data_IF_684420348343
#
_entry.id   IF_684420348343
#
_cell.length_a   1.000
_cell.length_b   1.000
_cell.length_c   1.000
_cell.angle_alpha   90.00
_cell.angle_beta   90.00
_cell.angle_gamma   90.00
#
_symmetry.space_group_name_H-M   'P 1'
#
loop_
_entity.id
_entity.type
_entity.pdbx_description
1 polymer ?
#
# COMPACT_ATOMS: atom_id res chain seq x y z
N UNK A 1 13.92 -64.07 20.32
CA UNK A 1 12.04 -64.54 21.14
C UNK A 1 11.65 -65.76 20.33
N UNK A 2 12.00 -66.93 21.12
CA UNK A 2 11.12 -68.27 20.47
C UNK A 2 9.93 -68.32 20.10
N UNK A 3 9.40 -68.52 19.08
CA UNK A 3 7.94 -68.55 18.84
C UNK A 3 7.73 -69.40 19.40
N UNK A 4 6.69 -69.46 20.32
CA UNK A 4 6.49 -70.66 21.21
C UNK A 4 4.99 -70.71 20.96
N UNK A 5 4.52 -71.90 19.63
CA UNK A 5 3.48 -72.75 18.87
C UNK A 5 2.40 -72.60 20.22
N UNK A 6 1.14 -72.42 19.90
CA UNK A 6 0.17 -72.81 20.12
C UNK A 6 0.42 -74.24 20.54
N UNK A 7 -0.63 -75.34 21.78
CA UNK A 7 -0.46 -76.59 22.11
C UNK A 7 -1.85 -76.86 21.60
N UNK A 8 -1.97 -77.76 20.34
CA UNK A 8 -3.30 -78.19 19.68
C UNK A 8 -3.49 -78.75 20.58
N UNK A 9 -5.01 -78.72 20.56
CA UNK A 9 -6.21 -79.84 21.51
C UNK A 9 -6.06 -81.20 20.86
N UNK A 10 -5.25 -81.67 20.46
CA UNK A 10 -5.05 -83.29 20.37
C UNK A 10 -4.46 -84.24 21.67
N UNK A 11 -5.71 -85.38 21.93
CA UNK A 11 -5.26 -86.00 22.36
C UNK A 11 -3.63 -86.71 22.40
N UNK A 12 -2.98 -87.93 23.31
CA UNK A 12 -1.55 -88.64 22.92
C UNK A 12 -1.63 -88.90 21.91
N UNK A 13 -2.77 -89.74 21.91
CA UNK A 13 -2.85 -90.84 20.81
C UNK A 13 -2.39 -89.71 19.47
N UNK A 14 -3.58 -88.79 19.20
CA UNK A 14 -3.62 -88.17 17.75
C UNK A 14 -2.30 -87.19 17.97
N UNK A 15 -1.75 -87.29 18.51
CA UNK A 15 -0.39 -86.17 18.33
C UNK A 15 0.60 -87.36 18.09
N UNK A 16 0.49 -88.68 18.92
CA UNK A 16 1.60 -89.45 18.07
C UNK A 16 1.53 -89.90 16.79
N UNK A 17 0.25 -90.42 16.17
CA UNK A 17 -0.08 -90.57 14.92
C UNK A 17 -0.41 -89.23 13.61
N UNK A 18 0.45 -88.06 14.33
CA UNK A 18 -0.12 -87.44 13.39
C UNK A 18 -1.40 -86.79 12.46
N UNK A 19 -2.55 -87.24 13.26
CA UNK A 19 -4.21 -87.00 12.48
C UNK A 19 -4.72 -85.81 13.01
N UNK A 20 -5.27 -85.20 12.25
CA UNK A 20 -6.42 -83.91 12.55
C UNK A 20 -7.06 -84.58 13.21
N UNK A 21 -7.68 -83.70 14.50
CA UNK A 21 -8.88 -84.57 15.37
C UNK A 21 -10.29 -84.57 14.41
N UNK A 22 -9.89 -84.00 13.37
CA UNK A 22 -11.57 -84.07 13.04
C UNK A 22 -11.84 -85.97 12.16
N UNK A 23 -10.50 -86.47 11.86
CA UNK A 23 -10.71 -87.91 11.66
C UNK A 23 -10.36 -89.09 12.48
N UNK A 24 -11.11 -88.59 14.12
CA UNK A 24 -10.40 -89.89 14.86
C UNK A 24 -12.34 -91.06 14.60
N UNK A 25 -12.02 -91.78 14.96
CA UNK A 25 -12.94 -92.72 14.49
C UNK A 25 -13.33 -93.34 15.71
N UNK A 26 -12.95 -92.91 16.87
CA UNK A 26 -13.27 -93.22 18.21
C UNK A 26 -14.02 -91.89 18.91
N UNK A 27 -14.89 -91.32 18.68
CA UNK A 27 -16.31 -90.49 18.58
C UNK A 27 -16.74 -90.08 19.87
N UNK A 28 -16.32 -91.66 21.09
CA UNK A 28 -16.93 -91.50 22.18
C UNK A 28 -16.47 -91.17 23.75
N UNK A 29 -15.01 -91.60 23.47
CA UNK A 29 -14.05 -91.21 24.93
C UNK A 29 -13.93 -89.82 25.06
N UNK A 30 -13.89 -89.15 23.88
CA UNK A 30 -13.20 -87.42 23.95
C UNK A 30 -14.05 -86.45 24.13
N UNK A 31 -15.67 -86.91 24.61
CA UNK A 31 -16.73 -85.88 24.60
C UNK A 31 -16.36 -85.08 26.14
N UNK A 32 -15.61 -85.78 27.05
CA UNK A 32 -15.34 -84.96 28.48
C UNK A 32 -14.39 -84.24 28.43
N UNK A 33 -14.56 -83.14 28.02
CA UNK A 33 -13.81 -81.57 28.21
C UNK A 33 -14.48 -81.23 29.05
N UNK A 34 -13.79 -80.25 30.30
CA UNK A 34 -15.09 -79.35 31.14
C UNK A 34 -15.31 -78.51 30.55
N UNK A 35 -16.45 -77.84 30.98
CA UNK A 35 -17.04 -76.52 30.23
C UNK A 35 -16.22 -75.03 31.07
N UNK A 36 -15.22 -75.21 31.53
CA UNK A 36 -14.30 -74.18 32.53
C UNK A 36 -13.21 -73.42 31.52
N UNK A 37 -12.99 -74.59 30.33
CA UNK A 37 -12.06 -73.64 29.48
C UNK A 37 -12.79 -73.47 28.42
N UNK A 38 -14.05 -72.89 27.97
CA UNK A 38 -14.81 -71.83 27.44
C UNK A 38 -14.98 -70.68 28.14
N UNK A 39 -15.46 -71.04 29.78
CA UNK A 39 -15.24 -69.55 30.09
C UNK A 39 -14.04 -68.78 30.54
N UNK A 40 -13.00 -69.32 30.25
CA UNK A 40 -11.90 -68.80 30.10
C UNK A 40 -11.73 -67.72 28.67
N UNK A 41 -11.68 -68.87 28.07
CA UNK A 41 -11.67 -68.00 26.80
C UNK A 41 -12.75 -67.44 26.47
N UNK A 42 -13.57 -66.86 26.80
CA UNK A 42 -14.94 -65.91 27.24
C UNK A 42 -14.13 -64.74 27.55
N UNK A 43 -13.59 -64.84 29.16
CA UNK A 43 -12.91 -63.69 29.67
C UNK A 43 -11.75 -63.18 28.90
N UNK A 44 -10.91 -64.09 28.33
CA UNK A 44 -9.46 -63.79 27.73
C UNK A 44 -10.40 -62.79 26.15
N UNK A 45 -11.16 -63.13 25.69
CA UNK A 45 -11.63 -62.37 24.24
C UNK A 45 -12.02 -61.07 24.90
N UNK A 46 -12.90 -61.24 26.08
CA UNK A 46 -13.62 -59.65 26.59
C UNK A 46 -12.79 -58.73 27.20
N UNK A 47 -11.41 -58.95 27.76
CA UNK A 47 -10.68 -58.37 28.33
C UNK A 47 -9.65 -57.78 27.06
N UNK A 48 -9.59 -58.46 26.20
CA UNK A 48 -8.39 -58.07 24.88
C UNK A 48 -9.89 -57.11 23.82
N UNK A 49 -10.76 -56.99 23.73
CA UNK A 49 -11.79 -56.50 23.31
C UNK A 49 -11.77 -55.06 23.76
N UNK A 50 -11.94 -55.20 25.25
CA UNK A 50 -12.10 -54.13 26.60
C UNK A 50 -11.11 -52.87 26.39
N UNK A 51 -9.60 -53.99 26.21
CA UNK A 51 -8.75 -53.27 25.92
C UNK A 51 -8.53 -52.74 24.68
N UNK A 52 -8.79 -53.16 23.41
CA UNK A 52 -8.86 -52.64 21.90
C UNK A 52 -9.51 -51.08 22.05
N UNK A 53 -10.50 -51.30 22.97
CA UNK A 53 -11.75 -50.03 22.79
C UNK A 53 -11.33 -49.17 24.05
N UNK A 54 -10.51 -48.98 24.88
CA UNK A 54 -9.54 -48.64 25.64
C UNK A 54 -8.65 -47.91 25.04
N UNK A 55 -7.54 -48.47 24.46
CA UNK A 55 -6.54 -48.34 23.30
C UNK A 55 -7.33 -47.27 22.30
N UNK A 56 -8.34 -47.40 21.57
CA UNK A 56 -9.06 -46.64 20.35
C UNK A 56 -9.85 -45.11 21.21
N UNK A 57 -10.24 -45.32 22.63
CA UNK A 57 -10.84 -44.35 23.31
C UNK A 57 -9.68 -43.23 23.08
N UNK A 58 -8.45 -43.52 24.35
CA UNK A 58 -7.54 -42.87 24.49
C UNK A 58 -6.56 -42.34 23.01
N UNK A 59 -6.73 -43.01 21.99
CA UNK A 59 -6.19 -42.32 20.64
C UNK A 59 -7.00 -41.14 20.30
N UNK A 60 -8.19 -41.43 20.41
CA UNK A 60 -8.98 -40.54 19.54
C UNK A 60 -9.24 -39.25 20.71
N UNK A 61 -9.12 -39.73 21.80
CA UNK A 61 -8.95 -38.45 23.00
C UNK A 61 -7.73 -37.65 22.91
N UNK A 62 -6.47 -38.49 22.19
CA UNK A 62 -4.91 -37.54 21.90
C UNK A 62 -5.25 -36.82 20.79
N UNK A 63 -6.13 -37.74 19.58
CA UNK A 63 -6.17 -37.06 18.53
C UNK A 63 -7.48 -35.48 18.59
N UNK A 64 -8.51 -35.93 19.35
CA UNK A 64 -9.07 -35.08 19.72
C UNK A 64 -8.39 -33.81 20.43
N UNK A 65 -7.36 -33.59 21.04
CA UNK A 65 -6.71 -32.92 21.79
C UNK A 65 -5.27 -32.48 21.31
N UNK A 66 -5.02 -32.72 20.12
CA UNK A 66 -4.44 -32.04 19.21
C UNK A 66 -5.09 -30.96 18.54
N UNK A 67 -4.75 -29.92 18.57
CA UNK A 67 -4.99 -28.48 18.62
C UNK A 67 -4.67 -28.40 16.82
N UNK A 68 -5.83 -27.66 16.25
CA UNK A 68 -5.37 -28.13 15.13
C UNK A 68 -4.15 -26.98 14.43
N UNK A 69 -2.76 -27.23 13.83
CA UNK A 69 -1.91 -26.50 13.36
C UNK A 69 -2.70 -25.19 12.19
N UNK A 70 -2.80 -24.24 12.69
CA UNK A 70 -3.29 -22.84 12.41
C UNK A 70 -2.70 -22.75 11.13
N UNK A 71 -3.50 -22.00 10.23
CA UNK A 71 -2.80 -22.64 8.28
C UNK A 71 -1.80 -20.93 8.55
N UNK A 72 -0.69 -21.23 8.66
CA UNK A 72 1.12 -20.48 9.41
C UNK A 72 1.07 -19.31 8.11
N UNK A 73 0.38 -18.43 7.89
CA UNK A 73 0.42 -17.52 6.85
C UNK A 73 1.93 -16.67 7.29
N UNK A 74 2.59 -16.09 5.94
CA UNK A 74 3.53 -15.82 6.59
C UNK A 74 3.81 -14.33 6.53
N UNK A 75 4.89 -13.80 7.28
CA UNK A 75 4.66 -12.30 7.66
C UNK A 75 4.31 -11.62 6.29
N UNK A 76 4.96 -11.85 5.08
CA UNK A 76 4.94 -11.33 4.08
C UNK A 76 3.43 -10.93 3.31
N UNK A 77 2.59 -12.02 3.58
CA UNK A 77 1.11 -12.08 3.12
C UNK A 77 0.44 -11.08 3.86
N UNK A 78 0.26 -11.17 5.75
CA UNK A 78 0.13 -10.28 6.37
C UNK A 78 0.31 -8.80 6.06
N UNK A 79 1.67 -8.54 5.83
CA UNK A 79 2.25 -7.13 5.09
C UNK A 79 1.50 -6.98 4.01
N UNK A 80 1.06 -7.68 3.00
CA UNK A 80 1.03 -7.05 2.07
C UNK A 80 -0.48 -6.86 1.87
N UNK A 81 -1.10 -7.82 2.96
CA UNK A 81 -2.48 -7.19 2.71
C UNK A 81 -2.72 -5.98 3.32
N UNK A 82 -2.27 -5.48 4.50
CA UNK A 82 -1.82 -4.44 5.24
C UNK A 82 -1.91 -2.91 4.64
N UNK A 83 -0.63 -3.30 3.81
CA UNK A 83 -0.01 -2.45 2.50
C UNK A 83 -1.25 -1.82 1.58
N UNK A 84 -1.70 -3.06 0.89
CA UNK A 84 -3.24 -2.81 0.28
C UNK A 84 -3.76 -2.08 0.70
N UNK A 85 -4.22 -2.42 1.85
CA UNK A 85 -5.74 -1.71 2.70
C UNK A 85 -5.19 0.05 2.95
N UNK A 86 -4.34 -0.30 3.13
CA UNK A 86 -3.79 1.40 3.96
C UNK A 86 -3.35 2.25 2.65
N UNK A 87 -2.83 1.66 1.79
CA UNK A 87 -1.88 2.22 0.75
C UNK A 87 -3.06 2.50 -0.58
N UNK A 88 -3.77 1.61 -1.12
CA UNK A 88 -4.73 1.38 -2.36
C UNK A 88 -6.37 2.05 -2.00
N UNK A 89 -6.81 1.02 -0.91
CA UNK A 89 -8.16 1.09 -0.13
C UNK A 89 -8.50 2.15 0.00
N UNK A 90 -7.77 2.63 1.07
CA UNK A 90 -7.95 3.82 2.45
C UNK A 90 -7.51 4.95 2.24
N UNK A 91 -6.42 5.04 1.25
CA UNK A 91 -5.56 6.25 0.86
C UNK A 91 -6.54 7.17 -0.86
N UNK A 92 -6.81 6.21 -1.37
CA UNK A 92 -7.48 6.47 -2.57
C UNK A 92 -6.82 6.27 -3.73
N UNK A 93 -5.18 6.25 -3.88
CA UNK A 93 -4.05 6.50 -4.26
C UNK A 93 -4.27 5.39 -5.90
N UNK A 94 -4.61 6.04 -6.93
CA UNK A 94 -5.13 5.21 -7.87
C UNK A 94 -3.72 4.36 -8.41
N UNK A 95 -2.33 4.68 -8.22
CA UNK A 95 -1.45 3.91 -9.05
C UNK A 95 -1.85 2.84 -8.60
N UNK A 96 -1.64 2.74 -6.99
CA UNK A 96 -1.33 1.11 -5.93
C UNK A 96 -3.00 0.13 -6.36
N UNK A 97 -3.96 0.54 -7.06
CA UNK A 97 -4.96 -0.39 -7.58
C UNK A 97 -4.58 -1.21 -8.45
N UNK A 98 -3.22 -0.50 -9.50
CA UNK A 98 -2.53 -2.10 -10.39
C UNK A 98 -2.11 -2.94 -9.40
N UNK A 99 -1.54 -2.63 -8.10
CA UNK A 99 -0.47 -3.59 -7.89
C UNK A 99 -1.27 -5.21 -7.76
N UNK A 100 -2.12 -5.73 -7.85
CA UNK A 100 -3.01 -7.05 -7.71
C UNK A 100 -2.77 -7.85 -9.33
N UNK A 101 -2.73 -6.89 -10.09
CA UNK A 101 -2.91 -7.11 -11.66
C UNK A 101 -1.48 -7.44 -12.00
N UNK A 102 -0.31 -6.72 -11.34
CA UNK A 102 0.85 -6.43 -11.92
C UNK A 102 1.44 -7.76 -10.78
N UNK A 103 1.17 -8.62 -9.68
CA UNK A 103 1.24 -9.39 -9.14
C UNK A 103 0.91 -10.99 -9.46
N UNK A 104 -0.10 -10.94 -10.17
CA UNK A 104 -0.75 -12.14 -10.28
C UNK A 104 -0.52 -12.80 -11.68
N UNK A 105 0.55 -11.36 -12.89
CA UNK A 105 0.52 -11.71 -14.41
C UNK A 105 2.10 -11.99 -14.60
N UNK A 106 2.58 -13.02 -13.86
CA UNK A 106 4.37 -13.35 -14.01
C UNK A 106 5.23 -12.29 -13.75
N UNK A 107 4.39 -11.41 -12.85
CA UNK A 107 5.74 -10.66 -12.12
C UNK A 107 6.86 -10.79 -12.67
N UNK A 108 8.32 -9.68 -12.85
CA UNK A 108 9.76 -9.70 -12.64
C UNK A 108 9.93 -9.83 -11.09
N UNK A 109 11.18 -10.94 -10.78
CA UNK A 109 11.49 -10.41 -9.59
C UNK A 109 11.85 -9.30 -8.74
N UNK A 110 12.37 -8.57 -9.57
CA UNK A 110 12.50 -6.93 -8.87
C UNK A 110 11.28 -5.86 -8.37
N UNK A 111 9.73 -6.58 -8.85
CA UNK A 111 8.80 -5.97 -8.29
C UNK A 111 8.42 -7.03 -7.34
N UNK A 112 8.61 -8.17 -7.24
CA UNK A 112 8.00 -9.09 -6.17
C UNK A 112 8.92 -8.90 -4.79
N UNK A 113 10.20 -8.19 -4.77
CA UNK A 113 11.21 -7.93 -4.03
C UNK A 113 10.97 -6.77 -3.60
N UNK A 114 10.87 -5.64 -4.39
CA UNK A 114 10.15 -4.29 -4.01
C UNK A 114 8.69 -4.16 -3.20
N UNK A 115 7.74 -4.95 -3.37
CA UNK A 115 6.68 -5.13 -2.84
C UNK A 115 6.44 -5.91 -1.44
N UNK A 116 7.42 -6.81 -1.38
CA UNK A 116 7.58 -7.29 -0.02
C UNK A 116 8.28 -6.44 0.72
N UNK A 117 9.58 -5.87 0.52
CA UNK A 117 9.89 -4.75 0.87
C UNK A 117 9.02 -3.60 1.28
N UNK A 118 8.57 -2.67 0.65
CA UNK A 118 7.47 -1.75 1.17
C UNK A 118 6.44 -2.30 2.08
N UNK A 119 5.88 -3.31 1.92
CA UNK A 119 4.98 -4.06 2.41
C UNK A 119 5.54 -4.18 3.99
N UNK A 120 6.49 -4.86 4.14
CA UNK A 120 7.08 -5.14 5.46
C UNK A 120 7.41 -3.88 6.03
N UNK A 121 8.05 -2.83 5.62
CA UNK A 121 9.11 -1.42 6.07
C UNK A 121 7.85 -0.82 6.36
N UNK A 122 6.84 -1.35 6.11
CA UNK A 122 5.50 -0.16 6.54
C UNK A 122 5.02 -1.25 7.58
N UNK A 123 4.86 -2.39 7.47
CA UNK A 123 4.03 -2.97 8.84
C UNK A 123 5.33 -2.87 9.98
N UNK A 124 6.49 -2.75 9.93
CA UNK A 124 7.33 -2.65 11.04
C UNK A 124 7.65 -1.40 11.41
N UNK A 125 6.97 -0.16 10.73
CA UNK A 125 6.98 1.52 11.30
C UNK A 125 5.70 1.63 12.19
N UNK A 126 4.49 0.65 11.50
CA UNK A 126 3.15 0.80 12.64
C UNK A 126 3.22 -0.61 13.46
N UNK A 127 3.61 -1.52 13.45
CA UNK A 127 4.23 -2.40 14.86
C UNK A 127 5.03 -2.27 15.38
N UNK A 128 5.83 -1.52 15.61
CA UNK A 128 7.55 -0.57 16.20
C UNK A 128 8.14 -2.71 15.98
N UNK A 129 8.24 -3.67 14.98
CA UNK A 129 8.53 -4.26 14.94
C UNK A 129 10.14 -4.54 13.89
N UNK A 130 11.16 -4.64 14.88
CA UNK A 130 12.28 -4.80 13.82
C UNK A 130 12.88 -5.63 13.43
N UNK A 131 12.33 -6.93 13.75
CA UNK A 131 12.47 -8.21 13.00
C UNK A 131 11.96 -8.08 11.21
N UNK A 132 10.60 -7.51 11.51
CA UNK A 132 10.17 -6.81 10.28
C UNK A 132 11.03 -5.81 8.74
N UNK A 133 11.17 -4.88 9.40
CA UNK A 133 13.06 -4.34 9.37
C UNK A 133 13.62 -4.83 8.42
N UNK A 134 14.50 -5.67 9.14
CA UNK A 134 15.57 -6.42 8.36
C UNK A 134 14.69 -7.45 7.43
N UNK A 135 13.87 -8.20 7.85
CA UNK A 135 13.73 -8.45 6.06
C UNK A 135 13.19 -7.64 5.61
N UNK A 136 12.74 -6.31 5.45
CA UNK A 136 12.28 -5.51 4.36
C UNK A 136 13.37 -5.07 3.90
N UNK A 137 14.89 -4.80 4.24
CA UNK A 137 15.54 -4.49 4.07
C UNK A 137 16.52 -5.23 2.73
N UNK A 138 16.54 -6.83 3.54
CA UNK A 138 16.97 -7.39 2.44
C UNK A 138 15.77 -7.77 1.46
N UNK A 139 14.88 -7.79 1.41
CA UNK A 139 14.02 -7.81 0.41
C UNK A 139 14.13 -6.62 -0.57
N UNK A 140 14.44 -5.18 -0.13
CA UNK A 140 15.15 -3.69 -0.56
C UNK A 140 16.37 -4.18 -1.64
N UNK A 141 17.36 -4.78 -1.05
CA UNK A 141 18.49 -5.12 -1.69
C UNK A 141 18.32 -6.07 -2.55
N UNK A 142 17.58 -6.74 -2.64
CA UNK A 142 17.43 -8.26 -4.09
C UNK A 142 16.97 -7.76 -4.44
N UNK A 143 15.88 -6.56 -4.43
CA UNK A 143 14.89 -5.32 -5.29
C UNK A 143 15.92 -4.71 -6.01
N UNK A 144 16.84 -3.99 -5.78
CA UNK A 144 17.59 -3.40 -6.00
C UNK A 144 18.79 -4.49 -7.21
N UNK A 145 19.20 -5.28 -6.65
CA UNK A 145 19.83 -6.08 -7.95
C UNK A 145 19.58 -6.98 -8.60
N UNK A 146 17.90 -7.70 -8.46
CA UNK A 146 16.87 -7.61 -9.74
C UNK A 146 16.70 -6.41 -10.54
N UNK A 147 16.21 -5.38 -10.06
CA UNK A 147 16.08 -4.36 -11.00
C UNK A 147 17.42 -3.60 -12.25
N UNK A 148 18.60 -3.79 -11.09
CA UNK A 148 20.22 -3.49 -12.33
C UNK A 148 19.50 -4.72 -13.71
N UNK A 149 19.46 -5.89 -13.10
CA UNK A 149 19.66 -6.90 -14.08
C UNK A 149 18.18 -6.99 -15.39
N UNK A 150 17.24 -6.33 -14.93
CA UNK A 150 15.93 -6.08 -15.61
C UNK A 150 16.44 -5.10 -16.44
N UNK A 151 17.25 -3.91 -15.96
CA UNK A 151 17.65 -2.64 -16.60
C UNK A 151 18.58 -2.44 -17.88
N UNK A 152 18.96 -3.87 -17.78
CA UNK A 152 20.18 -4.37 -18.52
C UNK A 152 19.56 -5.25 -19.89
N UNK A 153 18.39 -5.69 -19.40
CA UNK A 153 17.99 -6.34 -20.58
C UNK A 153 16.65 -5.59 -21.33
N UNK A 154 16.46 -5.07 -22.56
CA UNK A 154 15.80 -4.50 -23.34
C UNK A 154 14.09 -4.65 -23.12
N UNK A 155 14.11 -6.28 -23.07
CA UNK A 155 12.81 -7.36 -23.35
C UNK A 155 12.16 -6.71 -21.45
N UNK A 156 13.15 -6.86 -20.50
CA UNK A 156 12.31 -6.87 -19.31
C UNK A 156 12.55 -5.02 -18.79
N UNK A 157 13.02 -4.50 -19.23
CA UNK A 157 13.01 -2.57 -19.46
C UNK A 157 11.96 -2.40 -19.88
N UNK A 158 11.41 -3.05 -20.87
CA UNK A 158 9.82 -2.70 -21.25
C UNK A 158 8.69 -3.33 -20.43
N UNK A 159 8.85 -3.78 -19.72
CA UNK A 159 7.34 -4.53 -18.65
C UNK A 159 6.94 -3.44 -17.32
N UNK A 160 5.99 -3.76 -17.02
CA UNK A 160 5.10 -2.44 -16.22
C UNK A 160 5.49 -2.80 -14.92
N UNK A 161 6.12 -4.20 -14.48
CA UNK A 161 6.35 -4.49 -13.25
C UNK A 161 7.75 -3.63 -12.95
N UNK A 162 8.43 -3.32 -14.07
CA UNK A 162 9.98 -2.69 -14.11
C UNK A 162 9.82 -1.53 -13.04
N UNK A 163 8.65 -0.57 -13.96
CA UNK A 163 8.53 0.50 -13.50
C UNK A 163 7.66 0.80 -12.28
N UNK A 164 6.85 -0.18 -11.96
CA UNK A 164 5.77 -0.58 -10.81
C UNK A 164 7.16 -0.76 -9.32
N UNK A 165 8.17 -1.16 -9.70
CA UNK A 165 8.95 -1.72 -8.72
C UNK A 165 9.65 -0.39 -8.64
N UNK A 166 10.23 0.22 -9.07
CA UNK A 166 11.12 1.60 -9.01
C UNK A 166 10.30 2.23 -8.25
N UNK A 167 8.66 2.71 -8.39
CA UNK A 167 8.23 3.60 -7.44
C UNK A 167 7.99 2.89 -6.41
N UNK A 168 7.87 1.53 -5.95
CA UNK A 168 7.68 0.88 -4.50
C UNK A 168 9.01 1.15 -3.80
N UNK A 169 10.59 1.00 -4.67
CA UNK A 169 11.16 1.40 -4.29
C UNK A 169 11.65 2.86 -3.24
N UNK A 170 11.09 3.61 -4.07
CA UNK A 170 10.79 5.43 -4.02
C UNK A 170 10.15 5.53 -2.38
N UNK A 171 9.17 4.65 -2.24
CA UNK A 171 8.17 4.44 -1.20
C UNK A 171 8.62 4.06 0.03
N UNK A 172 9.60 3.50 -0.52
CA UNK A 172 10.16 2.48 0.77
C UNK A 172 11.19 3.55 1.76
N UNK A 173 11.66 4.20 0.55
CA UNK A 173 13.22 5.17 1.28
C UNK A 173 12.27 6.37 1.55
N UNK A 174 10.79 6.72 1.19
CA UNK A 174 10.10 8.05 1.48
C UNK A 174 9.88 7.03 3.56
N UNK A 175 9.31 6.06 3.33
CA UNK A 175 8.99 5.31 4.99
C UNK A 175 9.96 5.48 5.59
N UNK A 176 11.58 5.20 5.45
CA UNK A 176 12.77 4.86 5.95
C UNK A 176 13.69 6.03 5.53
N UNK A 177 13.38 7.10 5.78
CA UNK A 177 14.43 8.36 4.95
C UNK A 177 15.86 8.13 5.48
N UNK A 178 15.64 8.07 7.00
CA UNK A 178 17.24 7.98 7.95
C UNK A 178 18.35 6.96 7.08
N UNK A 179 17.58 6.15 6.72
CA UNK A 179 18.98 5.46 5.43
C UNK A 179 19.32 5.89 4.12
N UNK A 180 18.85 7.04 3.54
CA UNK A 180 18.96 7.76 2.54
C UNK A 180 19.00 9.37 1.75
N UNK A 181 19.12 9.66 3.10
CA UNK A 181 19.74 11.50 3.31
C UNK A 181 20.98 11.51 2.98
N UNK A 182 21.24 11.18 1.65
CA UNK A 182 22.43 12.07 1.08
C UNK A 182 22.59 12.84 -0.24
N UNK A 183 21.55 13.11 -0.94
CA UNK A 183 21.22 14.06 -1.55
C UNK A 183 19.98 15.31 -1.18
N UNK A 184 20.71 16.28 -1.19
CA UNK A 184 19.77 17.59 -0.88
C UNK A 184 18.41 17.97 -1.50
N UNK A 185 18.37 17.36 -3.14
CA UNK A 185 17.71 17.97 -3.83
C UNK A 185 16.55 17.02 -4.03
N UNK A 186 16.86 15.79 -3.61
CA UNK A 186 15.91 14.45 -4.44
C UNK A 186 15.58 13.75 -2.96
N UNK A 187 15.67 14.57 -1.93
CA UNK A 187 15.24 14.28 -0.23
C UNK A 187 14.00 13.04 0.06
N UNK A 188 13.37 12.72 -0.79
CA UNK A 188 12.30 11.84 -0.73
C UNK A 188 12.07 11.19 -1.60
N UNK A 189 12.69 11.42 -3.29
CA UNK A 189 12.33 10.53 -4.26
C UNK A 189 13.51 10.21 -5.45
N UNK A 190 14.27 9.84 -4.69
CA UNK A 190 15.70 9.69 -5.42
C UNK A 190 15.37 8.78 -6.84
N UNK A 191 14.46 7.76 -6.71
CA UNK A 191 14.53 7.14 -8.20
C UNK A 191 13.36 7.93 -8.93
N UNK A 192 12.80 9.24 -8.57
CA UNK A 192 12.07 10.00 -9.43
C UNK A 192 12.69 10.23 -10.81
N UNK A 193 13.94 10.36 -10.91
CA UNK A 193 14.89 10.98 -12.21
C UNK A 193 14.55 9.33 -13.33
N UNK A 194 14.98 8.61 -12.32
CA UNK A 194 14.76 7.11 -13.12
C UNK A 194 13.56 6.57 -13.77
N UNK A 195 12.73 6.84 -12.88
CA UNK A 195 11.42 6.20 -13.59
C UNK A 195 11.09 7.20 -14.53
N UNK A 196 11.17 8.86 -14.45
CA UNK A 196 11.51 9.37 -15.56
C UNK A 196 11.73 9.30 -16.97
N UNK A 197 13.24 8.73 -16.72
CA UNK A 197 13.96 8.80 -17.68
C UNK A 197 13.53 6.95 -18.07
N UNK A 198 12.90 6.02 -17.46
CA UNK A 198 12.45 4.86 -18.05
C UNK A 198 11.03 4.85 -18.86
N UNK A 199 10.42 6.09 -17.96
CA UNK A 199 8.81 6.36 -19.11
C UNK A 199 9.71 7.00 -20.35
N UNK A 200 10.35 7.94 -20.71
CA UNK A 200 11.12 8.62 -21.70
C UNK A 200 11.55 6.91 -22.70
N UNK A 201 12.39 6.08 -22.23
CA UNK A 201 13.46 5.17 -23.01
C UNK A 201 11.67 4.31 -23.61
N UNK A 202 10.72 4.09 -22.70
CA UNK A 202 9.31 3.38 -23.46
C UNK A 202 8.79 4.29 -24.29
N UNK A 203 8.62 5.50 -24.00
CA UNK A 203 7.75 6.39 -25.18
C UNK A 203 8.53 6.53 -26.43
N UNK A 204 10.04 6.81 -26.20
CA UNK A 204 10.74 7.15 -27.40
C UNK A 204 10.92 5.77 -28.55
N UNK A 205 10.37 4.17 -27.90
CA UNK A 205 10.69 2.87 -28.41
C UNK A 205 9.00 2.37 -28.42
N UNK A 206 8.42 3.09 -28.41
CA UNK A 206 6.75 2.49 -28.36
C UNK A 206 6.55 1.61 -27.94
N UNK A 207 6.65 1.40 -26.57
CA UNK A 207 6.77 0.58 -25.77
C UNK A 207 6.09 0.87 -24.48
N UNK A 208 5.30 2.14 -24.33
CA UNK A 208 4.56 2.49 -23.73
C UNK A 208 3.10 1.80 -23.24
N UNK A 209 2.58 1.57 -22.12
CA UNK A 209 1.44 1.07 -21.71
C UNK A 209 0.83 2.59 -20.86
N UNK A 210 -1.18 1.88 -20.54
CA UNK A 210 -1.69 2.33 -19.77
C UNK A 210 -1.55 2.84 -18.71
N UNK A 211 -0.37 2.17 -17.79
CA UNK A 211 0.25 1.73 -16.39
C UNK A 211 1.19 3.70 -16.65
N UNK A 212 1.82 3.63 -17.60
CA UNK A 212 2.50 5.00 -17.61
C UNK A 212 1.89 6.25 -17.54
N UNK A 213 1.16 6.63 -18.16
CA UNK A 213 0.05 7.57 -17.67
C UNK A 213 -0.03 8.02 -16.14
N UNK A 214 -0.48 6.63 -15.31
CA UNK A 214 -0.87 6.61 -14.44
C UNK A 214 0.31 6.85 -13.18
N UNK A 215 1.49 6.13 -13.75
CA UNK A 215 2.75 6.62 -13.09
C UNK A 215 2.68 7.91 -13.58
N UNK A 216 3.16 8.45 -14.42
CA UNK A 216 3.42 10.22 -14.81
C UNK A 216 2.49 10.81 -14.09
N UNK A 217 1.19 10.81 -13.75
CA UNK A 217 -0.04 11.41 -13.04
C UNK A 217 1.04 11.59 -11.24
N UNK A 218 0.77 10.30 -11.16
CA UNK A 218 1.78 10.22 -9.55
C UNK A 218 2.59 10.81 -9.58
N UNK A 219 4.00 10.70 -10.33
CA UNK A 219 4.95 11.64 -10.50
C UNK A 219 4.99 13.02 -10.50
N UNK A 220 3.69 13.45 -11.47
CA UNK A 220 3.56 14.89 -11.42
C UNK A 220 3.03 15.97 -9.69
N UNK A 221 2.07 14.31 -9.71
CA UNK A 221 1.83 15.04 -8.16
C UNK A 221 2.96 15.22 -7.35
N UNK A 222 4.00 14.35 -7.30
CA UNK A 222 5.64 14.70 -6.46
C UNK A 222 5.99 15.69 -6.75
N UNK A 223 5.86 16.10 -7.74
CA UNK A 223 6.64 17.35 -8.02
C UNK A 223 5.75 18.71 -7.87
N UNK A 224 4.58 18.39 -7.75
CA UNK A 224 3.75 19.61 -7.26
C UNK A 224 3.60 19.59 -5.68
N UNK A 225 4.01 18.25 -5.05
CA UNK A 225 3.91 18.52 -3.15
C UNK A 225 5.39 18.81 -3.53
N UNK A 226 6.44 18.99 -3.71
CA UNK A 226 7.96 19.27 -3.78
C UNK A 226 7.93 20.90 -4.29
N UNK A 227 7.09 21.21 -4.74
CA UNK A 227 6.93 22.49 -5.36
C UNK A 227 6.39 23.65 -3.80
N UNK A 228 5.00 22.52 -3.43
CA UNK A 228 4.75 23.37 -2.42
C UNK A 228 5.11 23.59 -0.30
N UNK A 229 5.86 22.19 -0.62
CA UNK A 229 6.05 21.65 1.21
C UNK A 229 7.95 22.39 0.78
N UNK A 230 8.76 22.54 0.00
CA UNK A 230 10.30 22.22 0.45
C UNK A 230 10.34 24.01 0.29
N UNK A 231 9.72 24.98 -0.50
CA UNK A 231 9.95 26.00 -0.70
C UNK A 231 11.24 26.07 -1.45
N UNK A 232 11.54 25.04 -2.34
CA UNK A 232 12.23 25.29 -3.44
C UNK A 232 12.17 26.24 -4.06
N UNK A 233 13.36 27.59 -4.33
CA UNK A 233 13.12 28.45 -5.19
C UNK A 233 13.52 27.63 -6.65
N UNK A 234 14.26 26.68 -6.84
CA UNK A 234 14.06 25.82 -8.04
C UNK A 234 13.55 24.74 -8.46
N UNK A 235 12.48 25.48 -9.48
CA UNK A 235 11.64 24.51 -10.16
C UNK A 235 12.09 23.31 -10.58
N UNK A 236 13.51 22.92 -10.31
CA UNK A 236 14.23 21.36 -10.96
C UNK A 236 13.37 20.36 -11.32
N UNK A 237 12.39 19.62 -10.61
CA UNK A 237 11.95 18.74 -10.77
C UNK A 237 10.78 18.50 -11.80
N UNK A 238 9.95 20.02 -11.35
CA UNK A 238 8.95 20.17 -12.13
C UNK A 238 9.34 20.36 -14.12
N UNK A 239 10.55 21.66 -14.31
CA UNK A 239 11.32 21.71 -15.30
C UNK A 239 11.16 20.25 -15.86
N UNK A 240 12.29 19.53 -14.97
CA UNK A 240 12.11 18.53 -15.95
C UNK A 240 10.85 17.35 -16.16
N UNK A 241 10.30 16.95 -15.65
CA UNK A 241 8.84 17.15 -15.80
C UNK A 241 8.11 17.49 -17.13
N UNK A 242 7.75 18.92 -17.09
CA UNK A 242 7.68 19.33 -18.65
C UNK A 242 8.41 19.30 -19.74
N UNK A 243 9.81 19.40 -20.02
CA UNK A 243 10.77 18.98 -20.60
C UNK A 243 10.29 17.55 -21.35
N UNK A 244 9.98 16.52 -20.37
CA UNK A 244 9.72 15.37 -20.27
C UNK A 244 8.04 15.19 -21.29
N UNK A 245 7.63 16.02 -21.15
CA UNK A 245 5.79 15.68 -21.25
C UNK A 245 5.71 16.34 -22.47
N UNK A 246 6.10 17.19 -22.92
CA UNK A 246 6.10 18.08 -24.15
C UNK A 246 6.08 17.15 -25.14
N UNK A 247 7.27 16.25 -25.86
CA UNK A 247 6.62 15.27 -26.80
C UNK A 247 5.37 14.05 -26.88
N UNK A 248 5.53 14.09 -25.60
CA UNK A 248 4.33 13.17 -24.99
C UNK A 248 3.20 12.67 -24.84
N UNK A 249 2.77 13.94 -24.22
CA UNK A 249 1.47 14.09 -23.81
C UNK A 249 0.70 15.03 -24.40
N UNK A 250 -0.53 14.38 -24.93
CA UNK A 250 -1.48 15.39 -25.51
C UNK A 250 -2.73 16.03 -24.68
N UNK A 251 -2.40 16.96 -23.97
CA UNK A 251 -3.30 17.41 -22.93
C UNK A 251 -2.21 18.17 -22.22
N UNK A 252 -3.08 19.17 -20.76
CA UNK A 252 -2.44 19.63 -19.51
C UNK A 252 -1.84 18.29 -18.58
N UNK A 253 -0.90 19.04 -18.20
CA UNK A 253 -0.01 18.16 -17.26
C UNK A 253 -0.65 18.07 -15.80
N UNK A 254 -1.69 18.78 -15.62
CA UNK A 254 -2.64 18.78 -14.60
C UNK A 254 -3.74 19.52 -15.09
N UNK A 255 -5.19 19.27 -14.06
CA UNK A 255 -6.05 19.82 -14.06
C UNK A 255 -5.78 21.10 -14.37
N UNK A 256 -6.74 22.00 -14.95
CA UNK A 256 -6.74 23.60 -15.08
C UNK A 256 -6.96 24.46 -13.91
N UNK A 257 -6.98 24.32 -12.71
CA UNK A 257 -6.86 24.89 -11.46
C UNK A 257 -5.62 24.41 -10.80
N UNK A 258 -5.00 23.71 -11.10
CA UNK A 258 -3.85 23.17 -10.17
C UNK A 258 -2.83 23.57 -10.92
N UNK A 259 -3.20 23.77 -13.00
CA UNK A 259 -2.12 24.70 -13.88
C UNK A 259 -1.97 25.50 -13.54
N UNK A 260 -3.13 26.65 -13.15
CA UNK A 260 -2.83 27.73 -12.98
C UNK A 260 -2.30 28.26 -11.85
N UNK A 261 -2.15 27.67 -11.14
CA UNK A 261 -1.64 27.34 -9.30
C UNK A 261 -0.06 27.24 -9.51
N UNK A 262 0.61 26.52 -10.40
CA UNK A 262 1.51 26.80 -10.74
C UNK A 262 2.42 27.66 -11.45
N UNK A 263 1.62 27.90 -12.08
CA UNK A 263 1.82 29.30 -13.09
C UNK A 263 2.21 30.66 -12.27
N UNK A 264 0.90 30.56 -11.52
CA UNK A 264 0.71 31.54 -10.12
C UNK A 264 2.10 31.83 -9.47
N UNK A 265 2.62 30.52 -8.94
CA UNK A 265 3.74 30.47 -8.00
C UNK A 265 5.20 30.42 -8.74
N UNK A 266 5.44 30.41 -9.62
CA UNK A 266 6.22 30.89 -10.32
C UNK A 266 6.55 31.91 -10.48
N UNK A 267 5.45 33.05 -11.36
CA UNK A 267 5.29 34.43 -11.57
C UNK A 267 5.66 35.10 -10.10
N UNK A 268 5.02 34.83 -9.11
CA UNK A 268 5.15 35.40 -7.62
C UNK A 268 6.85 35.17 -6.83
N UNK A 269 7.18 34.17 -7.26
CA UNK A 269 8.50 33.83 -7.02
C UNK A 269 9.63 34.49 -7.78
N UNK A 270 9.16 34.51 -9.30
CA UNK A 270 9.91 35.64 -10.23
C UNK A 270 10.01 36.95 -9.75
N UNK A 271 9.15 37.60 -9.42
CA UNK A 271 8.73 38.78 -8.83
C UNK A 271 9.41 38.86 -7.30
N UNK A 272 9.80 38.13 -6.27
CA UNK A 272 10.30 38.40 -4.74
C UNK A 272 11.92 38.24 -5.53
N UNK A 273 12.39 37.40 -6.66
CA UNK A 273 13.56 36.86 -6.95
C UNK A 273 14.58 38.24 -8.31
N UNK A 274 13.44 38.75 -8.67
CA UNK A 274 14.10 39.89 -9.69
C UNK A 274 14.37 41.35 -8.92
N UNK A 275 14.08 41.47 -8.04
CA UNK A 275 14.14 42.85 -7.61
C UNK A 275 13.57 44.04 -7.80
N UNK A 276 12.79 44.54 -7.14
CA UNK A 276 12.06 45.94 -7.05
C UNK A 276 11.48 46.85 -8.51
N UNK A 277 11.46 45.90 -9.45
CA UNK A 277 11.66 46.51 -10.83
C UNK A 277 10.20 45.84 -11.29
N UNK A 278 9.49 45.28 -10.93
CA UNK A 278 8.08 45.09 -11.49
C UNK A 278 7.27 45.80 -11.38
N UNK A 279 6.40 46.68 -12.20
CA UNK A 279 5.77 47.71 -12.13
C UNK A 279 4.26 47.26 -10.91
N UNK A 280 4.07 48.17 -9.73
CA UNK A 280 3.03 48.03 -8.73
C UNK A 280 1.95 47.58 -9.25
N UNK A 281 1.70 47.76 -10.74
CA UNK A 281 0.13 47.29 -11.51
C UNK A 281 0.00 45.51 -11.83
N UNK A 282 1.65 45.57 -12.09
CA UNK A 282 1.98 43.68 -12.45
C UNK A 282 1.67 43.17 -11.03
N UNK A 283 1.86 43.59 -9.96
CA UNK A 283 1.95 42.83 -8.62
C UNK A 283 0.35 42.74 -8.08
N UNK A 284 -0.36 44.33 -8.12
CA UNK A 284 -1.66 44.13 -8.32
C UNK A 284 -2.30 43.19 -9.04
N UNK A 285 -1.98 43.02 -10.74
CA UNK A 285 -2.95 42.00 -11.13
C UNK A 285 -2.73 40.56 -10.52
N UNK A 286 -1.21 40.29 -10.29
CA UNK A 286 -0.63 38.57 -9.53
C UNK A 286 -1.40 38.61 -8.65
N UNK A 287 -1.87 39.91 -7.75
CA UNK A 287 -2.97 39.74 -6.48
C UNK A 287 -4.57 39.20 -6.66
N UNK A 288 -4.27 40.10 -7.56
CA UNK A 288 -6.31 39.45 -8.13
C UNK A 288 -6.27 38.03 -8.66
N UNK A 289 -5.28 37.53 -9.56
CA UNK A 289 -5.34 36.22 -9.99
C UNK A 289 -5.23 35.20 -8.82
N UNK A 290 -4.62 35.78 -7.92
CA UNK A 290 -4.20 34.70 -7.00
C UNK A 290 -5.97 34.79 -5.90
N UNK A 291 -6.28 35.55 -5.79
CA UNK A 291 -7.66 35.86 -4.94
C UNK A 291 -8.89 34.66 -6.07
N UNK A 292 -8.64 34.90 -7.28
CA UNK A 292 -9.31 34.05 -7.79
C UNK A 292 -8.68 32.43 -8.45
N UNK A 293 -7.83 32.37 -8.03
CA UNK A 293 -6.96 30.99 -7.87
C UNK A 293 -8.16 30.33 -6.83
N UNK A 294 -7.90 31.25 -5.68
CA UNK A 294 -8.22 30.57 -4.13
C UNK A 294 -9.73 30.59 -4.20
N UNK A 295 -10.04 31.33 -5.02
CA UNK A 295 -12.28 30.68 -4.90
C UNK A 295 -12.19 29.45 -5.91
N UNK A 296 -11.44 29.40 -7.02
CA UNK A 296 -11.34 28.07 -7.94
C UNK A 296 -11.14 26.98 -7.36
N UNK A 297 -10.69 26.91 -6.22
CA UNK A 297 -9.65 25.85 -5.37
C UNK A 297 -10.83 25.35 -4.77
N UNK A 298 -11.62 26.36 -3.94
CA UNK A 298 -12.39 26.26 -2.72
C UNK A 298 -13.70 25.98 -3.10
N UNK A 299 -14.39 25.98 -4.61
CA UNK A 299 -15.13 25.78 -5.45
C UNK A 299 -14.83 23.86 -5.91
N UNK A 300 -13.68 24.35 -6.40
CA UNK A 300 -13.21 22.53 -6.73
C UNK A 300 -13.53 21.76 -5.73
N UNK A 301 -12.56 22.28 -4.19
CA UNK A 301 -12.80 21.34 -3.37
C UNK A 301 -13.70 20.81 -2.46
N UNK A 302 -15.14 21.59 -3.25
CA UNK A 302 -16.67 21.53 -2.30
C UNK A 302 -17.05 20.33 -3.49
N UNK A 303 -16.73 20.83 -4.51
CA UNK A 303 -17.34 19.68 -5.88
C UNK A 303 -17.00 18.72 -5.52
N UNK A 304 -16.00 18.02 -4.84
CA UNK A 304 -15.22 17.06 -4.63
C UNK A 304 -16.40 15.83 -3.79
N UNK A 305 -16.69 14.79 -4.62
CA UNK A 305 -17.69 13.93 -3.46
C UNK A 305 -17.89 12.62 -3.99
N UNK A 306 -17.85 11.43 -2.94
CA UNK A 306 -17.72 10.22 -2.60
C UNK A 306 -19.05 10.15 -3.82
N UNK A 307 -18.42 8.76 -4.63
CA UNK A 307 -19.58 7.86 -5.55
C UNK A 307 -20.38 8.18 -4.55
N UNK A 308 -21.94 7.82 -4.96
CA UNK A 308 -23.25 7.23 -4.27
C UNK A 308 -23.16 5.69 -4.23
N UNK A 309 -22.48 4.84 -5.07
CA UNK A 309 -22.29 3.77 -5.90
C UNK A 309 -21.08 3.36 -5.47
N UNK A 310 -20.46 2.69 -4.15
CA UNK A 310 -19.62 2.18 -3.46
C UNK A 310 -19.14 0.82 -4.42
N UNK A 311 -20.07 0.22 -5.03
CA UNK A 311 -19.89 -1.33 -5.72
C UNK A 311 -19.25 -0.71 -7.42
N UNK A 312 -18.84 0.41 -7.58
CA UNK A 312 -18.87 1.07 -9.45
C UNK A 312 -17.19 0.30 -9.00
N UNK A 313 -16.99 0.07 -10.24
CA UNK A 313 -15.24 -0.94 -10.58
C UNK A 313 -14.74 0.45 -10.66
N UNK A 314 -13.37 0.70 -9.63
CA UNK A 314 -12.42 1.37 -10.19
C UNK A 314 -12.21 2.28 -10.94
N UNK A 315 -12.37 1.62 -12.21
CA UNK A 315 -12.22 2.79 -13.67
C UNK A 315 -13.28 3.55 -13.82
N UNK A 316 -14.54 3.40 -13.47
CA UNK A 316 -16.15 4.19 -13.50
C UNK A 316 -16.11 4.99 -12.18
N UNK A 317 -15.45 4.62 -10.85
CA UNK A 317 -15.44 5.48 -9.85
C UNK A 317 -14.66 7.24 -9.86
N UNK A 318 -15.06 8.15 -9.37
CA UNK A 318 -14.88 9.48 -9.73
C UNK A 318 -13.73 9.28 -9.39
N UNK A 319 -12.47 10.58 -9.87
CA UNK A 319 -11.35 10.46 -9.65
C UNK A 319 -11.40 12.37 -9.23
N UNK A 320 -10.25 12.65 -8.87
CA UNK A 320 -9.67 13.76 -8.15
C UNK A 320 -8.64 14.12 -7.91
N UNK A 321 -8.12 15.21 -7.83
CA UNK A 321 -6.33 15.89 -7.99
C UNK A 321 -6.06 15.56 -8.80
N UNK A 322 -6.04 15.94 -9.83
CA UNK A 322 -5.60 15.25 -11.50
C UNK A 322 -5.60 13.54 -11.73
N UNK A 323 -6.69 12.98 -11.32
CA UNK A 323 -6.76 11.70 -11.81
C UNK A 323 -5.96 10.95 -10.52
N UNK A 324 -5.39 11.15 -9.50
CA UNK A 324 -4.38 10.72 -8.44
C UNK A 324 -4.94 10.10 -7.56
N UNK A 325 -6.24 10.29 -7.27
CA UNK A 325 -7.12 9.55 -6.23
C UNK A 325 -8.12 9.70 -6.78
N UNK A 326 -9.16 8.17 -6.27
CA UNK A 326 -10.38 7.62 -6.69
C UNK A 326 -10.87 8.16 -5.03
N UNK A 327 -12.20 8.64 -5.71
CA UNK A 327 -13.42 8.89 -4.70
C UNK A 327 -14.63 7.82 -4.52
N UNK A 328 -14.08 7.04 -3.53
CA UNK A 328 -15.05 6.09 -3.40
C UNK A 328 -15.68 5.49 -1.79
N UNK A 329 -14.95 6.53 -0.89
CA UNK A 329 -15.52 6.32 0.19
C UNK A 329 -15.64 7.90 0.95
N UNK A 330 -15.83 7.84 2.04
CA UNK A 330 -15.86 9.64 2.64
C UNK A 330 -14.73 9.87 3.18
N UNK A 331 -13.19 9.03 3.63
CA UNK A 331 -12.54 9.07 4.03
C UNK A 331 -11.34 9.45 2.78
N UNK A 332 -11.48 9.20 1.67
CA UNK A 332 -10.97 9.71 -0.19
C UNK A 332 -11.56 10.91 -0.18
N UNK A 333 -12.92 11.46 0.27
CA UNK A 333 -13.75 12.75 -0.63
C UNK A 333 -12.52 13.67 0.33
N UNK A 334 -12.39 13.55 1.62
CA UNK A 334 -11.76 13.89 2.59
C UNK A 334 -10.11 14.51 2.56
N UNK A 335 -9.50 13.41 1.95
CA UNK A 335 -7.70 13.59 1.40
C UNK A 335 -8.32 14.21 0.04
N UNK A 336 -8.75 14.08 -1.10
CA UNK A 336 -8.74 14.40 -1.85
C UNK A 336 -9.28 16.37 -1.76
N UNK A 337 -10.27 16.62 -0.93
CA UNK A 337 -10.85 17.74 -0.47
C UNK A 337 -9.62 18.52 0.03
N UNK A 338 -8.70 17.93 1.58
CA UNK A 338 -7.42 18.44 2.13
C UNK A 338 -6.45 19.10 1.34
N UNK A 339 -6.21 18.45 0.03
CA UNK A 339 -5.33 18.70 -0.44
C UNK A 339 -5.61 19.75 -1.52
N UNK A 340 -6.49 20.40 -1.76
CA UNK A 340 -6.91 21.41 -2.76
C UNK A 340 -6.39 22.58 -1.92
N UNK A 341 -7.20 22.03 -0.64
CA UNK A 341 -6.98 23.46 0.56
C UNK A 341 -5.83 23.64 0.90
N UNK A 342 -5.13 22.57 0.94
CA UNK A 342 -3.77 22.31 1.27
C UNK A 342 -2.99 23.71 0.11
N UNK A 343 -3.19 23.20 -1.20
CA UNK A 343 -2.63 24.38 -2.30
C UNK A 343 -3.28 25.52 -2.27
N UNK A 344 -4.11 25.70 -2.57
CA UNK A 344 -5.00 26.84 -2.03
C UNK A 344 -4.42 27.58 -0.34
N UNK A 345 -4.00 26.89 0.99
CA UNK A 345 -3.29 27.94 2.06
C UNK A 345 -1.68 28.27 1.10
N UNK A 346 -1.19 27.80 0.48
CA UNK A 346 0.14 28.40 -0.15
C UNK A 346 -0.40 29.34 -0.93
N UNK A 347 -1.48 29.16 -1.69
CA UNK A 347 -1.41 30.65 -2.59
C UNK A 347 -1.79 31.63 -1.92
N UNK A 348 -2.99 31.57 -0.49
CA UNK A 348 -3.27 32.54 -0.09
C UNK A 348 -1.94 33.02 0.92
N UNK A 349 -0.54 32.05 1.12
CA UNK A 349 0.14 33.04 2.03
C UNK A 349 1.07 33.75 0.55
N UNK A 350 1.26 33.49 -0.15
CA UNK A 350 1.87 33.81 -1.47
C UNK A 350 1.46 35.55 -1.73
N UNK A 351 -0.22 35.11 -1.95
CA UNK A 351 -1.00 36.77 -2.11
C UNK A 351 -0.53 37.68 -0.56
N UNK A 352 -0.70 37.01 0.25
CA UNK A 352 -0.50 37.40 1.54
C UNK A 352 0.81 38.69 1.81
N UNK A 353 2.43 37.70 0.99
CA UNK A 353 3.01 37.97 1.08
C UNK A 353 3.26 39.63 -0.45
N UNK A 354 2.72 39.40 -1.31
CA UNK A 354 2.68 40.34 -2.39
C UNK A 354 1.50 41.94 -2.24
N UNK A 355 0.41 41.45 -0.98
CA UNK A 355 0.06 42.17 -0.64
C UNK A 355 0.91 43.22 0.05
N UNK A 356 1.09 42.35 1.17
CA UNK A 356 2.42 43.50 2.25
C UNK A 356 3.49 43.87 1.22
N UNK A 357 3.59 43.09 0.38
CA UNK A 357 5.35 44.00 -0.79
C UNK A 357 4.32 45.38 -1.04
N UNK A 358 2.96 45.44 -1.45
CA UNK A 358 2.38 46.55 -1.65
C UNK A 358 2.12 47.82 -0.86
N UNK A 359 1.53 47.05 0.09
CA UNK A 359 1.18 48.05 1.38
C UNK A 359 2.82 48.51 1.87
N UNK A 360 3.91 48.13 2.22
CA UNK A 360 5.04 48.61 2.11
C UNK A 360 5.91 49.63 1.39
N UNK A 361 5.59 49.38 0.20
CA UNK A 361 6.20 50.58 -1.11
C UNK A 361 5.48 51.83 -1.02
N UNK A 362 4.05 52.11 -0.61
CA UNK A 362 3.49 53.47 -0.95
C UNK A 362 3.36 54.50 0.20
N UNK A 363 4.16 55.67 0.17
CA UNK A 363 4.09 56.55 0.98
C UNK A 363 2.16 57.76 0.22
N UNK A 364 1.99 56.83 -0.44
CA UNK A 364 0.61 57.56 -0.87
C UNK A 364 -0.52 56.49 -0.95
N UNK A 365 -1.20 56.73 -0.11
CA UNK A 365 -2.61 56.33 -0.79
C UNK A 365 -3.17 56.48 -1.91
N UNK A 366 -2.41 55.74 -2.75
CA UNK A 366 -3.29 55.25 -3.84
C UNK A 366 -4.54 53.70 -3.49
N UNK A 367 -5.92 53.92 -4.01
CA UNK A 367 -6.99 53.52 -3.34
C UNK A 367 -6.45 52.08 -4.09
N UNK A 368 -5.99 51.15 -3.83
CA UNK A 368 -5.64 49.43 -4.13
C UNK A 368 -6.98 48.82 -4.21
N UNK A 369 -7.53 48.68 -5.38
CA UNK A 369 -9.00 47.86 -5.76
C UNK A 369 -8.77 46.56 -5.57
N UNK A 370 -8.13 45.99 -4.58
CA UNK A 370 -8.61 44.36 -4.62
C UNK A 370 -8.92 44.48 -2.86
N UNK A 371 -10.01 43.12 -2.78
CA UNK A 371 -10.14 43.09 -1.54
C UNK A 371 -9.97 41.65 -1.28
N UNK A 372 -8.68 41.88 -0.53
CA UNK A 372 -8.12 40.67 0.00
C UNK A 372 -8.35 40.60 1.77
N UNK A 373 -8.84 39.37 2.08
CA UNK A 373 -9.61 38.95 3.58
C UNK A 373 -8.02 38.60 4.23
N UNK A 374 -7.34 39.14 5.27
CA UNK A 374 -6.39 38.65 6.29
C UNK A 374 -6.46 37.30 6.65
N UNK A 375 -7.80 36.97 7.00
CA UNK A 375 -8.26 36.11 8.00
C UNK A 375 -8.54 34.84 7.09
N UNK A 376 -8.70 35.07 5.84
CA UNK A 376 -8.73 33.91 4.64
C UNK A 376 -7.69 32.40 5.50
N UNK A 377 -6.32 33.58 5.32
CA UNK A 377 -4.80 31.93 6.20
C UNK A 377 -5.67 31.11 6.99
N UNK A 378 -6.62 31.81 8.42
CA UNK A 378 -6.76 31.37 9.45
C UNK A 378 -7.98 30.30 9.17
N UNK A 379 -9.00 30.40 8.46
CA UNK A 379 -10.14 29.98 7.69
C UNK A 379 -9.76 28.68 6.52
N UNK A 380 -8.54 28.99 5.79
CA UNK A 380 -8.14 27.69 4.94
C UNK A 380 -7.71 26.41 6.07
N UNK A 381 -6.92 27.18 6.65
CA UNK A 381 -6.40 26.27 8.23
C UNK A 381 -7.33 25.56 8.73
N UNK A 382 -7.82 26.06 9.47
CA UNK A 382 -9.60 25.34 9.59
C UNK A 382 -10.28 24.28 8.91
N UNK A 383 -10.26 24.72 7.67
CA UNK A 383 -11.06 23.48 6.65
C UNK A 383 -10.28 22.35 6.61
N UNK A 384 -8.55 22.59 6.49
CA UNK A 384 -7.71 21.53 6.54
C UNK A 384 -7.90 20.78 7.69
N UNK A 385 -7.96 20.78 8.69
CA UNK A 385 -8.15 20.57 9.49
C UNK A 385 -9.16 20.32 10.30
N UNK A 386 -10.26 20.58 9.69
CA UNK A 386 -11.49 19.65 9.52
C UNK A 386 -11.44 18.74 8.82
N UNK A 387 -10.80 18.28 8.03
CA UNK A 387 -10.88 17.09 6.56
C UNK A 387 -10.15 16.54 7.51
N UNK A 388 -8.50 16.70 7.79
CA UNK A 388 -8.05 15.36 8.58
C UNK A 388 -8.63 15.38 9.80
N UNK A 389 -9.61 15.81 10.99
CA UNK A 389 -10.16 15.06 11.23
C UNK A 389 -11.23 14.10 10.66
N UNK A 390 -11.58 14.54 9.85
CA UNK A 390 -12.73 13.28 9.29
C UNK A 390 -12.01 12.09 8.54
N UNK A 391 -10.39 12.33 8.08
CA UNK A 391 -9.79 11.30 7.42
C UNK A 391 -9.62 10.42 8.69
N UNK A 392 -9.16 10.63 9.98
CA UNK A 392 -9.32 9.98 11.62
C UNK A 392 -9.57 9.73 12.04
N UNK A 393 -10.47 10.11 11.40
CA UNK A 393 -12.56 9.69 12.61
C UNK A 393 -12.05 10.49 13.87
N UNK A 394 -11.47 11.70 13.92
CA UNK A 394 -11.43 12.71 14.97
C UNK A 394 -12.50 13.36 15.34
N UNK A 395 -13.47 13.44 16.46
CA UNK A 395 -14.45 14.57 16.87
C UNK A 395 -13.25 16.02 16.64
N UNK A 396 -14.05 16.85 15.58
CA UNK A 396 -13.02 18.53 15.50
C UNK A 396 -13.82 19.06 16.09
N UNK A 397 -12.82 19.53 17.93
CA UNK A 397 -13.36 20.10 18.57
C UNK A 397 -12.55 21.88 18.79
N UNK A 398 -13.41 22.92 17.99
CA UNK A 398 -13.43 24.04 17.35
C UNK A 398 -12.37 25.05 18.66
N UNK A 399 -13.24 24.63 19.94
CA UNK A 399 -12.64 25.56 21.02
C UNK A 399 -11.57 25.16 21.40
N UNK A 400 -10.49 24.17 20.58
CA UNK A 400 -8.97 24.32 21.40
C UNK A 400 -8.18 24.88 20.69
N UNK A 401 -8.58 25.40 19.29
CA UNK A 401 -7.24 26.21 18.32
C UNK A 401 -7.26 27.74 19.01
N UNK A 402 -8.37 28.23 19.56
CA UNK A 402 -8.12 29.22 19.88
C UNK A 402 -7.15 29.46 21.41
N UNK A 403 -6.54 28.65 21.62
CA UNK A 403 -5.57 28.67 23.15
C UNK A 403 -4.04 28.47 22.57
N UNK A 404 -3.65 28.08 21.13
CA UNK A 404 -2.65 28.35 20.59
C UNK A 404 -2.23 29.20 20.00
#
# INVERSE_FOLDING_TARGET
MVNAGRRTKSCSMCRERRVKLIQCPSSVICKNHPASVNKYAEDKVQTRVQKAKTERMEQARREAATVPRGVHITAEVHSWNRFYNDYAIHSGITLFNVLPRVYTSSSSTCFQEALHAVALVSSARQLQQSGLMVLARRHYGEAITALNIALDDTLLTADDSVLVALLLLSLFEMIVPECFRKDADFQCHIHFRGALLLLRWRAERARNSELDESCFMFLSHICLMSMFLNNEPFDVKWLALEIFAVPWIKGPLLEPVLGRVVDFKRHALAQATIGHHSSRIEVIQLIKDGITICEDLDATATSVKASSNPDLPSHEQPKAFNNMFEVSTKTTEAIARSLYQTVRYHVVELVSSLVAFVEEGGGTRHELHYKFNPSMRYMVLEQVCGEICAVLDLEYDVDKLNTI
#
